data_IF_224019564006
#
_entry.id   IF_224019564006
#
_cell.length_a   1.000
_cell.length_b   1.000
_cell.length_c   1.000
_cell.angle_alpha   90.00
_cell.angle_beta   90.00
_cell.angle_gamma   90.00
#
_symmetry.space_group_name_H-M   'P 1'
#
loop_
_entity.id
_entity.type
_entity.pdbx_description
1 polymer ?
#
# COMPACT_ATOMS: atom_id res chain seq x y z
N UNK A 1 21.96 -5.67 54.38
CA UNK A 1 22.61 -4.95 52.99
C UNK A 1 21.90 -5.97 52.12
N UNK A 2 20.67 -5.65 51.71
CA UNK A 2 20.12 -6.42 49.96
C UNK A 2 20.83 -5.61 48.69
N UNK A 3 21.06 -6.49 47.93
CA UNK A 3 21.79 -6.45 46.94
C UNK A 3 20.84 -5.44 45.84
N UNK A 4 20.55 -4.85 45.27
CA UNK A 4 20.33 -3.58 44.51
C UNK A 4 20.56 -4.27 42.51
N UNK A 5 19.77 -5.46 42.35
CA UNK A 5 19.90 -5.70 40.85
C UNK A 5 19.30 -4.60 40.47
N UNK A 6 20.57 -3.59 39.69
CA UNK A 6 20.52 -3.12 38.69
C UNK A 6 20.32 -3.28 37.23
N UNK A 7 19.28 -3.23 36.80
CA UNK A 7 18.12 -3.80 35.81
C UNK A 7 18.67 -2.47 34.28
N UNK A 8 19.76 -3.13 33.91
CA UNK A 8 20.31 -1.97 32.81
C UNK A 8 19.25 -2.02 31.48
N UNK A 9 19.03 -1.27 31.00
CA UNK A 9 17.77 -1.16 29.51
C UNK A 9 18.62 -2.16 28.76
N UNK A 10 17.68 -2.93 28.72
CA UNK A 10 18.10 -4.07 26.92
C UNK A 10 18.02 -2.98 25.86
N UNK A 11 19.61 -2.56 25.12
CA UNK A 11 19.83 -2.12 24.62
C UNK A 11 19.42 -2.71 23.34
N UNK A 12 18.23 -2.50 22.50
CA UNK A 12 17.84 -2.88 21.48
C UNK A 12 18.77 -2.41 20.24
N UNK A 13 19.76 -3.46 19.84
CA UNK A 13 20.93 -3.48 18.85
C UNK A 13 19.87 -2.80 17.59
N UNK A 14 20.40 -1.74 17.58
CA UNK A 14 19.43 -1.05 15.71
C UNK A 14 20.46 -2.24 14.50
N UNK A 15 19.66 -3.32 14.30
CA UNK A 15 19.87 -3.74 13.29
C UNK A 15 19.92 -2.88 12.02
N UNK A 16 20.89 -3.03 11.16
CA UNK A 16 21.22 -1.63 10.64
C UNK A 16 19.78 -1.36 9.56
N UNK A 17 20.34 0.45 9.57
CA UNK A 17 19.08 1.11 9.25
C UNK A 17 18.71 0.74 7.55
N UNK A 18 18.03 -0.54 7.27
CA UNK A 18 17.26 -0.99 5.90
C UNK A 18 16.98 0.38 5.32
N UNK A 19 17.30 0.88 4.34
CA UNK A 19 16.92 1.84 3.28
C UNK A 19 15.61 1.08 2.82
N UNK A 20 14.29 1.72 2.90
CA UNK A 20 12.76 1.20 2.69
C UNK A 20 12.59 1.89 1.16
N UNK A 21 12.18 1.53 -0.15
CA UNK A 21 11.76 2.47 -0.94
C UNK A 21 10.22 1.78 -1.59
N UNK A 22 9.38 2.95 -1.29
CA UNK A 22 8.32 2.31 -2.04
C UNK A 22 7.49 3.18 -3.07
N UNK A 23 7.77 2.59 -4.01
CA UNK A 23 7.54 2.31 -5.51
C UNK A 23 5.95 2.38 -5.66
N UNK A 24 5.31 3.41 -6.06
CA UNK A 24 3.59 3.41 -6.37
C UNK A 24 3.16 4.53 -6.37
N UNK A 25 1.92 5.54 -6.31
CA UNK A 25 1.06 6.14 -7.01
C UNK A 25 0.86 6.69 -5.66
N UNK A 26 0.83 8.34 -6.25
CA UNK A 26 0.86 9.57 -5.17
C UNK A 26 -0.48 10.43 -5.46
N UNK A 27 -1.64 10.32 -4.82
CA UNK A 27 -2.92 10.68 -5.46
C UNK A 27 -3.50 11.75 -4.66
N UNK A 28 -4.64 12.08 -4.84
CA UNK A 28 -5.62 13.30 -4.01
C UNK A 28 -7.21 12.33 -4.68
N UNK A 29 -7.62 12.31 -2.89
CA UNK A 29 -9.12 11.58 -3.35
C UNK A 29 -9.84 12.90 -2.90
N UNK A 30 -10.59 13.68 -4.20
CA UNK A 30 -11.28 14.64 -3.96
C UNK A 30 -13.19 13.91 -3.72
N UNK A 31 -13.45 13.71 -2.90
CA UNK A 31 -14.87 13.49 -2.32
C UNK A 31 -15.65 14.66 -2.06
N UNK A 32 -17.08 14.27 -3.38
CA UNK A 32 -18.24 15.45 -2.98
C UNK A 32 -19.38 14.67 -2.95
N UNK A 33 -20.12 15.11 -1.93
CA UNK A 33 -21.48 14.40 -1.61
C UNK A 33 -22.76 15.17 -2.09
N UNK A 34 -23.54 14.32 -3.33
CA UNK A 34 -24.16 14.67 -3.82
C UNK A 34 -25.95 14.47 -2.87
N UNK A 35 -27.01 15.42 -2.87
CA UNK A 35 -27.61 15.31 -1.75
C UNK A 35 -29.28 15.10 -2.31
N UNK A 36 -28.95 14.64 -3.56
CA UNK A 36 -29.87 13.31 -3.96
C UNK A 36 -29.48 11.51 -3.92
N UNK A 37 -30.29 11.05 -4.83
CA UNK A 37 -30.08 9.83 -5.84
C UNK A 37 -30.36 9.97 -7.68
N UNK A 38 -28.90 8.90 -7.23
CA UNK A 38 -28.32 9.12 -9.02
C UNK A 38 -29.72 8.68 -9.67
N UNK A 39 -30.37 7.39 -9.23
CA UNK A 39 -31.72 7.36 -9.67
C UNK A 39 -32.42 8.32 -10.44
N UNK A 40 -32.89 9.50 -9.96
CA UNK A 40 -33.71 10.39 -10.31
C UNK A 40 -33.25 11.18 -11.42
N UNK A 41 -31.93 10.98 -11.49
CA UNK A 41 -31.33 11.92 -12.68
C UNK A 41 -30.73 10.69 -14.08
N UNK A 42 -30.71 9.84 -13.69
CA UNK A 42 -29.90 8.64 -14.73
C UNK A 42 -31.19 7.80 -14.78
N UNK A 43 -31.50 7.92 -16.66
CA UNK A 43 -32.39 7.11 -16.55
C UNK A 43 -32.04 5.74 -17.39
N UNK A 44 -31.99 4.84 -16.78
CA UNK A 44 -31.81 3.61 -17.71
C UNK A 44 -31.56 3.45 -19.35
N UNK A 45 -32.67 3.78 -19.56
CA UNK A 45 -33.30 3.59 -21.14
C UNK A 45 -32.47 4.82 -21.68
N UNK A 46 -32.10 5.91 -21.17
CA UNK A 46 -31.33 6.97 -22.31
C UNK A 46 -29.69 6.89 -21.96
N UNK A 47 -29.59 6.01 -21.64
CA UNK A 47 -27.78 5.57 -20.87
C UNK A 47 -27.18 6.74 -22.32
N UNK A 48 -27.60 6.35 -23.38
CA UNK A 48 -26.68 6.35 -24.75
C UNK A 48 -26.19 7.83 -25.34
N UNK A 49 -27.03 9.02 -24.10
CA UNK A 49 -27.63 10.16 -24.69
C UNK A 49 -27.52 10.99 -23.06
N UNK A 50 -26.50 9.89 -22.37
CA UNK A 50 -26.49 10.82 -21.25
C UNK A 50 -25.63 11.99 -20.70
N UNK A 51 -26.47 13.31 -20.23
CA UNK A 51 -25.79 14.64 -19.77
C UNK A 51 -26.62 14.91 -18.88
N UNK A 52 -25.86 14.97 -17.56
CA UNK A 52 -26.18 15.13 -15.98
C UNK A 52 -25.37 15.57 -15.89
N UNK A 53 -26.11 16.53 -14.68
CA UNK A 53 -24.92 17.89 -13.84
C UNK A 53 -25.56 17.57 -12.59
N UNK A 54 -24.95 17.36 -11.73
CA UNK A 54 -25.52 17.15 -10.56
C UNK A 54 -24.56 18.04 -9.44
N UNK A 55 -25.61 19.04 -8.69
CA UNK A 55 -25.17 20.04 -7.34
C UNK A 55 -24.43 19.31 -6.39
N UNK A 56 -23.46 19.24 -6.07
CA UNK A 56 -22.73 18.44 -5.26
C UNK A 56 -22.41 19.51 -3.65
N UNK A 57 -22.79 19.10 -2.67
CA UNK A 57 -22.27 19.81 -1.58
C UNK A 57 -20.74 19.76 -0.68
N UNK A 58 -20.17 20.68 -1.19
CA UNK A 58 -19.05 20.44 -0.44
C UNK A 58 -17.93 19.56 -1.34
N UNK A 59 -16.68 20.30 -0.88
CA UNK A 59 -15.56 19.29 -1.63
C UNK A 59 -14.39 18.70 -0.63
N UNK A 60 -14.59 17.79 -0.45
CA UNK A 60 -12.93 17.12 0.65
C UNK A 60 -11.95 16.34 -0.07
N UNK A 61 -10.84 17.00 0.40
CA UNK A 61 -9.74 16.46 -0.33
C UNK A 61 -9.06 15.79 0.38
N UNK A 62 -8.54 14.47 0.64
CA UNK A 62 -7.72 13.72 1.22
C UNK A 62 -6.50 13.33 0.55
N UNK A 63 -5.69 13.22 1.15
CA UNK A 63 -4.08 12.41 0.50
C UNK A 63 -4.40 10.83 0.48
N UNK A 64 -4.25 10.09 -0.68
CA UNK A 64 -3.93 8.87 -1.17
C UNK A 64 -2.93 8.66 -1.64
N UNK A 65 -3.41 7.15 -2.49
CA UNK A 65 -2.52 6.67 -3.28
C UNK A 65 -1.51 5.44 -2.41
N UNK A 66 -1.06 4.33 -3.45
CA UNK A 66 -0.68 3.26 -2.43
C UNK A 66 0.97 3.35 -1.84
N UNK A 67 1.56 4.08 -2.48
CA UNK A 67 3.03 4.84 -2.04
C UNK A 67 3.03 5.51 -0.60
N UNK A 68 1.89 6.68 -1.00
CA UNK A 68 1.54 7.58 0.48
C UNK A 68 0.78 6.98 1.48
N UNK A 69 0.38 6.20 1.10
CA UNK A 69 -0.34 5.15 2.14
C UNK A 69 0.67 4.05 2.63
N UNK A 70 1.02 3.79 2.03
CA UNK A 70 2.22 2.25 2.27
C UNK A 70 3.29 3.38 3.95
N UNK A 71 3.98 4.39 2.90
CA UNK A 71 4.95 5.29 3.22
C UNK A 71 4.53 5.61 4.96
N UNK A 72 3.00 6.65 4.94
CA UNK A 72 2.34 6.84 6.13
C UNK A 72 2.42 5.52 6.86
N UNK A 73 1.77 5.09 6.79
CA UNK A 73 1.90 3.67 7.58
C UNK A 73 3.29 3.20 8.35
N UNK A 74 3.74 2.90 7.51
CA UNK A 74 5.69 3.11 7.99
C UNK A 74 6.49 4.04 9.14
N UNK A 75 5.96 5.30 8.75
CA UNK A 75 5.94 6.44 9.54
C UNK A 75 5.26 6.16 10.63
N UNK A 76 4.29 5.70 10.96
CA UNK A 76 3.99 5.52 12.19
C UNK A 76 3.92 4.22 13.10
N UNK A 77 4.74 3.45 12.49
CA UNK A 77 5.20 2.38 13.17
C UNK A 77 7.51 2.62 13.28
N UNK A 78 7.48 4.24 13.07
CA UNK A 78 8.69 4.93 13.27
C UNK A 78 9.83 4.14 12.55
N UNK A 79 9.56 4.04 11.07
CA UNK A 79 10.28 4.33 9.71
C UNK A 79 10.47 4.87 9.01
N UNK A 80 11.81 5.22 8.32
CA UNK A 80 11.75 6.06 7.43
C UNK A 80 12.12 6.00 5.94
N UNK A 81 10.71 5.49 5.46
CA UNK A 81 10.88 5.31 4.14
C UNK A 81 10.93 6.78 2.92
N UNK A 82 11.75 6.29 1.90
CA UNK A 82 11.65 7.20 0.42
C UNK A 82 10.33 6.43 -0.47
N UNK A 83 10.04 7.64 -0.63
CA UNK A 83 8.23 7.11 -1.62
C UNK A 83 9.47 7.72 -2.93
N UNK A 84 9.15 6.55 -4.08
CA UNK A 84 9.40 6.76 -5.83
C UNK A 84 7.97 6.88 -6.45
N UNK A 85 7.92 7.91 -6.87
CA UNK A 85 6.80 8.18 -7.03
C UNK A 85 6.96 9.40 -8.11
N UNK A 86 5.53 10.12 -8.90
CA UNK A 86 5.47 11.33 -9.83
C UNK A 86 4.13 11.97 -8.72
N UNK A 87 4.04 12.94 -9.03
CA UNK A 87 3.46 14.53 -8.28
C UNK A 87 3.13 15.28 -9.97
N UNK A 88 2.35 15.98 -9.69
CA UNK A 88 1.73 17.01 -10.87
C UNK A 88 2.09 18.50 -9.69
N UNK A 89 1.71 19.68 -10.79
CA UNK A 89 2.25 20.68 -10.25
C UNK A 89 1.22 21.93 -9.05
N UNK A 90 0.58 20.64 -8.34
CA UNK A 90 -0.19 21.13 -7.10
C UNK A 90 0.62 20.29 -6.41
N UNK A 91 1.30 19.91 -5.97
CA UNK A 91 2.25 18.96 -5.32
C UNK A 91 2.40 19.39 -3.94
N UNK A 92 2.25 20.74 -4.15
CA UNK A 92 2.83 21.81 -2.78
C UNK A 92 2.47 21.59 -1.00
N UNK A 93 0.83 21.33 -0.98
CA UNK A 93 -0.23 20.77 -0.03
C UNK A 93 0.32 19.25 0.08
N UNK A 94 0.74 18.24 -1.21
CA UNK A 94 1.25 17.17 -0.10
C UNK A 94 2.80 16.89 0.22
N UNK A 95 3.67 17.90 -0.58
CA UNK A 95 5.07 18.07 0.40
C UNK A 95 4.80 18.58 2.01
N UNK A 96 3.76 19.59 1.87
CA UNK A 96 3.73 19.84 3.03
C UNK A 96 3.13 18.98 4.11
N UNK A 97 2.26 17.97 3.74
CA UNK A 97 1.46 16.85 4.57
C UNK A 97 2.72 15.78 4.39
N UNK A 98 3.96 15.47 3.57
CA UNK A 98 5.24 14.56 3.54
C UNK A 98 5.78 15.27 4.57
N UNK A 99 6.14 16.11 4.89
CA UNK A 99 6.87 16.85 5.71
C UNK A 99 7.05 16.88 6.87
N UNK A 100 5.44 17.09 7.12
CA UNK A 100 4.74 16.88 8.54
C UNK A 100 4.80 15.71 9.51
N UNK A 101 4.64 14.43 8.99
CA UNK A 101 4.98 13.17 8.75
C UNK A 101 6.23 13.13 8.91
N UNK A 102 7.31 13.76 8.78
CA UNK A 102 8.44 13.44 8.44
C UNK A 102 9.29 11.83 7.21
N UNK A 103 8.62 12.20 6.19
CA UNK A 103 8.44 11.35 4.96
C UNK A 103 9.05 11.55 3.87
N UNK A 104 10.71 11.60 3.35
CA UNK A 104 11.03 12.25 2.40
C UNK A 104 10.48 12.14 1.08
N UNK A 105 10.47 13.42 0.87
CA UNK A 105 10.24 13.44 -1.09
C UNK A 105 11.52 13.55 -2.14
N UNK A 106 13.11 12.87 -2.03
CA UNK A 106 13.65 12.90 -1.86
C UNK A 106 13.58 12.00 -3.68
N UNK A 107 12.89 10.89 -3.69
CA UNK A 107 12.65 10.40 -4.82
C UNK A 107 11.56 10.63 -5.67
N UNK A 108 10.66 11.65 -5.47
CA UNK A 108 9.54 12.35 -5.78
C UNK A 108 9.74 12.96 -7.34
N UNK A 109 9.62 12.47 -8.29
CA UNK A 109 9.23 13.51 -9.59
C UNK A 109 8.48 14.06 -9.65
N UNK A 110 8.55 15.58 -9.92
CA UNK A 110 7.94 16.70 -10.26
C UNK A 110 7.24 17.06 -11.55
N UNK A 111 6.32 16.50 -12.36
CA UNK A 111 5.73 16.75 -13.75
C UNK A 111 5.05 18.22 -13.59
N UNK A 112 5.71 19.25 -14.37
CA UNK A 112 4.94 20.29 -14.23
C UNK A 112 3.62 20.75 -14.98
N UNK A 113 3.53 19.88 -15.99
CA UNK A 113 2.47 19.69 -17.33
C UNK A 113 1.43 19.20 -17.23
N UNK A 114 1.54 18.22 -15.54
CA UNK A 114 0.26 17.46 -15.30
C UNK A 114 -0.33 17.86 -13.73
N UNK A 115 -1.78 17.50 -13.61
CA UNK A 115 -1.77 17.13 -12.35
C UNK A 115 -1.48 16.27 -11.54
N UNK A 116 -1.29 16.19 -10.19
CA UNK A 116 -1.29 14.83 -9.27
C UNK A 116 -2.44 13.76 -9.90
N UNK A 117 -2.35 12.29 -9.96
CA UNK A 117 -3.02 11.73 -9.99
C UNK A 117 -4.48 12.21 -9.11
N UNK A 118 -5.59 11.48 -9.17
CA UNK A 118 -6.55 11.87 -8.44
C UNK A 118 -8.06 11.10 -8.73
N UNK A 119 -8.63 10.47 -7.62
CA UNK A 119 -9.83 10.23 -7.44
C UNK A 119 -10.59 11.30 -7.59
N UNK A 120 -11.96 11.22 -8.33
CA UNK A 120 -13.15 12.46 -8.31
C UNK A 120 -14.59 11.45 -8.22
N UNK A 121 -14.72 11.81 -6.41
CA UNK A 121 -15.95 10.65 -6.35
C UNK A 121 -16.77 11.12 -5.84
N UNK A 122 -18.10 11.12 -6.46
CA UNK A 122 -19.40 11.53 -5.87
C UNK A 122 -20.15 10.70 -4.99
N UNK A 123 -20.44 10.68 -4.57
CA UNK A 123 -21.36 9.82 -3.32
C UNK A 123 -23.08 10.29 -3.74
N UNK A 124 -24.30 9.83 -4.03
CA UNK A 124 -25.36 10.26 -3.51
C UNK A 124 -25.85 9.62 -1.94
N UNK A 125 -27.34 9.82 -1.90
CA UNK A 125 -27.75 9.39 0.17
C UNK A 125 -28.27 7.94 -0.34
N UNK A 126 -27.88 7.05 -0.96
CA UNK A 126 -27.44 5.96 -1.16
C UNK A 126 -26.20 4.95 -0.84
N UNK A 127 -25.55 5.68 -0.64
CA UNK A 127 -23.59 4.87 -0.78
C UNK A 127 -23.53 4.92 -2.15
N UNK A 128 -24.42 4.78 -3.37
CA UNK A 128 -23.63 4.96 -4.57
C UNK A 128 -22.50 5.73 -5.38
N UNK A 129 -21.66 5.18 -5.45
CA UNK A 129 -20.31 5.89 -6.55
C UNK A 129 -20.51 6.15 -7.61
N UNK A 130 -20.39 7.55 -8.02
CA UNK A 130 -19.50 7.48 -9.40
C UNK A 130 -18.21 7.93 -9.12
N UNK A 131 -17.01 7.60 -9.72
CA UNK A 131 -15.70 7.53 -9.71
C UNK A 131 -15.25 8.24 -10.79
N UNK A 132 -14.36 8.98 -11.26
CA UNK A 132 -13.68 9.12 -12.48
C UNK A 132 -12.16 9.53 -12.17
N UNK A 133 -11.23 8.89 -12.81
CA UNK A 133 -9.79 8.71 -12.26
C UNK A 133 -9.42 9.29 -13.18
N UNK A 134 -8.16 10.46 -12.92
CA UNK A 134 -7.08 10.78 -13.90
C UNK A 134 -6.23 10.44 -13.19
N UNK A 135 -5.24 10.00 -13.94
CA UNK A 135 -3.68 9.26 -13.92
C UNK A 135 -2.76 10.75 -13.79
N UNK A 136 -3.21 11.57 -14.37
CA UNK A 136 -2.35 12.39 -14.07
C UNK A 136 -0.63 12.70 -14.00
N UNK A 137 0.12 12.94 -13.46
CA UNK A 137 1.57 12.63 -13.30
C UNK A 137 2.19 11.30 -13.21
N UNK A 138 0.91 10.33 -12.55
CA UNK A 138 1.54 8.93 -12.81
C UNK A 138 1.41 8.14 -14.08
N UNK A 139 1.09 9.12 -15.25
CA UNK A 139 1.41 8.44 -16.47
C UNK A 139 2.97 8.17 -16.77
N UNK A 140 3.79 9.03 -15.82
CA UNK A 140 5.56 8.94 -16.14
C UNK A 140 5.80 8.70 -15.08
N UNK A 141 7.23 7.84 -15.93
CA UNK A 141 7.75 6.95 -14.57
C UNK A 141 8.80 7.75 -13.58
N UNK A 142 8.82 7.43 -12.50
CA UNK A 142 9.19 8.28 -11.17
C UNK A 142 10.83 8.29 -11.25
N UNK A 143 11.29 7.42 -12.34
CA UNK A 143 12.98 7.45 -13.05
C UNK A 143 13.71 7.15 -11.60
N UNK A 144 13.92 6.26 -10.62
CA UNK A 144 14.27 5.82 -9.60
C UNK A 144 15.86 5.51 -9.98
N UNK A 145 16.49 6.07 -9.57
CA UNK A 145 18.52 6.23 -9.48
C UNK A 145 18.67 4.86 -8.89
N UNK A 146 18.88 3.76 -9.12
CA UNK A 146 18.69 2.24 -8.49
C UNK A 146 20.57 1.98 -8.17
N UNK A 147 21.35 2.73 -8.80
CA UNK A 147 22.66 2.44 -8.60
C UNK A 147 23.07 3.60 -7.59
N UNK A 148 22.28 4.26 -7.00
CA UNK A 148 22.34 4.68 -5.91
C UNK A 148 21.89 3.49 -4.35
N UNK A 149 21.22 2.78 -5.00
CA UNK A 149 20.89 1.82 -3.74
C UNK A 149 21.83 0.90 -3.58
N UNK A 150 22.20 0.02 -1.69
CA UNK A 150 22.88 -0.45 -1.45
C UNK A 150 21.97 -2.02 -1.69
N UNK A 151 22.48 -2.91 -1.94
CA UNK A 151 21.41 -4.06 -2.73
C UNK A 151 20.94 -4.80 -1.35
N UNK A 152 22.19 -4.92 -0.29
CA UNK A 152 21.84 -5.61 1.14
C UNK A 152 21.30 -4.66 2.09
N UNK A 153 21.24 -3.59 2.07
CA UNK A 153 20.75 -2.56 2.87
C UNK A 153 19.17 -1.71 2.44
N UNK A 154 18.78 -2.52 1.39
CA UNK A 154 17.54 -1.67 0.98
C UNK A 154 16.38 -2.87 0.61
N UNK A 155 15.30 -2.81 1.04
CA UNK A 155 14.15 -3.56 0.74
C UNK A 155 12.99 -2.64 -0.22
N UNK A 156 12.36 -2.80 -1.41
CA UNK A 156 11.73 -2.00 -2.23
C UNK A 156 10.60 -3.07 -2.52
N UNK A 157 9.35 -1.55 -1.87
CA UNK A 157 8.05 -2.21 -2.53
C UNK A 157 7.70 -1.97 -4.01
N UNK A 158 7.25 -2.86 -4.84
CA UNK A 158 6.47 -2.10 -6.24
C UNK A 158 5.27 -2.46 -6.07
N UNK A 159 4.39 -1.22 -5.34
CA UNK A 159 2.91 -1.07 -5.66
C UNK A 159 2.22 -0.67 -6.70
N UNK A 160 1.23 -0.86 -6.91
CA UNK A 160 0.17 0.30 -8.21
C UNK A 160 0.65 1.49 -8.25
N UNK A 161 1.14 1.60 -9.64
CA UNK A 161 1.39 2.97 -10.15
C UNK A 161 1.54 2.93 -11.18
N UNK A 162 2.70 3.91 -12.02
CA UNK A 162 3.40 3.66 -13.00
C UNK A 162 3.47 2.39 -13.63
N UNK A 163 2.78 2.46 -14.39
CA UNK A 163 2.88 0.59 -15.28
C UNK A 163 4.09 0.55 -15.82
N UNK A 164 5.48 1.76 -16.21
CA UNK A 164 6.81 1.32 -16.77
C UNK A 164 7.32 0.87 -15.63
N UNK A 165 7.10 1.26 -14.37
CA UNK A 165 7.99 1.59 -13.20
C UNK A 165 7.81 -0.05 -12.31
N UNK A 166 6.43 -0.33 -12.86
CA UNK A 166 5.71 -1.52 -12.16
C UNK A 166 6.83 -2.94 -12.68
N UNK A 167 6.79 -2.72 -14.35
CA UNK A 167 7.18 -3.86 -14.91
C UNK A 167 8.98 -3.65 -14.84
N UNK A 168 9.68 -2.27 -14.69
CA UNK A 168 11.13 -2.36 -14.56
C UNK A 168 11.64 -2.29 -13.49
N UNK A 169 11.04 -2.07 -12.63
CA UNK A 169 11.49 -1.86 -11.03
C UNK A 169 11.90 -3.50 -10.56
N UNK A 170 10.79 -4.41 -10.72
CA UNK A 170 11.50 -5.73 -10.46
C UNK A 170 12.85 -6.35 -11.20
N UNK A 171 12.76 -6.07 -13.30
CA UNK A 171 13.93 -6.17 -13.58
C UNK A 171 15.11 -5.53 -13.07
N UNK A 172 14.94 -4.12 -12.50
CA UNK A 172 16.27 -3.64 -11.85
C UNK A 172 16.94 -4.16 -10.90
N UNK A 173 15.70 -4.71 -9.78
CA UNK A 173 15.99 -5.05 -8.30
C UNK A 173 16.77 -6.44 -8.45
N UNK A 174 16.49 -7.11 -9.25
CA UNK A 174 16.64 -8.76 -10.19
C UNK A 174 18.54 -8.55 -10.48
N UNK A 175 18.54 -7.36 -10.94
CA UNK A 175 19.99 -7.67 -11.79
C UNK A 175 21.15 -6.95 -10.57
N UNK A 176 20.21 -6.09 -9.69
CA UNK A 176 21.33 -5.76 -8.80
C UNK A 176 21.16 -6.28 -6.80
N UNK A 177 20.61 -7.90 -7.28
CA UNK A 177 20.74 -8.40 -5.75
C UNK A 177 19.91 -7.78 -4.89
N UNK A 178 18.89 -6.65 -4.96
CA UNK A 178 18.24 -6.17 -4.29
C UNK A 178 16.69 -6.43 -3.69
N UNK A 179 16.40 -6.99 -2.57
CA UNK A 179 15.20 -7.26 -2.28
C UNK A 179 14.28 -7.07 -2.55
N UNK A 180 12.88 -7.69 -2.95
CA UNK A 180 11.81 -6.81 -2.91
C UNK A 180 10.71 -7.15 -2.98
N UNK A 181 9.52 -6.14 -2.65
CA UNK A 181 7.99 -7.59 -2.37
C UNK A 181 7.23 -6.71 -3.97
N UNK A 182 6.95 -7.64 -4.37
CA UNK A 182 6.03 -7.69 -5.73
C UNK A 182 4.26 -7.32 -5.02
N UNK A 183 3.81 -6.18 -5.39
CA UNK A 183 2.25 -5.71 -5.10
C UNK A 183 1.59 -5.31 -6.53
N UNK A 184 0.93 -6.24 -7.39
CA UNK A 184 0.07 -5.43 -8.63
C UNK A 184 -1.43 -4.70 -8.37
N UNK A 185 -1.79 -5.23 -7.09
CA UNK A 185 -2.96 -4.62 -6.43
C UNK A 185 -4.30 -4.00 -7.67
N UNK A 186 -4.80 -3.21 -8.09
CA UNK A 186 -5.14 -2.48 -9.15
C UNK A 186 -4.54 -2.54 -10.19
N UNK A 187 -3.35 -2.35 -10.53
CA UNK A 187 -2.87 -2.22 -11.63
C UNK A 187 -3.03 -3.58 -12.32
N UNK A 188 -3.39 -4.79 -11.68
CA UNK A 188 -3.39 -6.20 -12.40
C UNK A 188 -3.98 -6.09 -13.63
N UNK A 189 -5.09 -5.56 -14.23
CA UNK A 189 -6.07 -5.67 -15.40
C UNK A 189 -5.08 -5.01 -16.47
N UNK A 190 -3.62 -4.44 -15.88
CA UNK A 190 -3.77 -3.22 -17.47
C UNK A 190 -1.87 -4.30 -17.79
N UNK A 191 -1.28 -4.98 -16.45
CA UNK A 191 -0.54 -5.84 -16.48
C UNK A 191 -0.51 -6.83 -17.51
N UNK A 192 0.60 -7.29 -18.53
CA UNK A 192 0.39 -8.44 -19.03
C UNK A 192 1.25 -9.06 -18.64
N UNK A 193 0.43 -10.87 -19.25
CA UNK A 193 0.62 -12.18 -18.58
C UNK A 193 2.28 -12.47 -18.30
N UNK A 194 2.96 -11.67 -19.62
CA UNK A 194 4.59 -11.93 -19.69
C UNK A 194 5.37 -11.38 -18.64
N UNK A 195 4.78 -9.55 -18.67
CA UNK A 195 5.57 -8.73 -17.68
C UNK A 195 4.98 -8.99 -16.28
N UNK A 196 4.22 -9.63 -16.11
CA UNK A 196 3.53 -10.26 -14.58
C UNK A 196 4.32 -11.48 -13.85
N UNK A 197 4.81 -12.20 -14.40
CA UNK A 197 5.32 -13.44 -14.67
C UNK A 197 6.59 -12.93 -14.29
N UNK A 198 7.74 -12.13 -15.41
CA UNK A 198 9.20 -11.10 -15.06
C UNK A 198 8.88 -10.58 -13.82
N UNK A 199 8.04 -9.97 -13.52
CA UNK A 199 7.85 -9.17 -11.85
C UNK A 199 7.69 -10.08 -10.92
N UNK A 200 6.84 -11.34 -11.02
CA UNK A 200 6.78 -11.86 -9.68
C UNK A 200 8.60 -12.75 -9.87
N UNK A 201 9.06 -13.09 -10.92
CA UNK A 201 9.97 -14.38 -10.87
C UNK A 201 11.09 -13.09 -9.94
N UNK A 202 11.65 -14.18 -8.90
CA UNK A 202 12.84 -13.26 -7.51
C UNK A 202 12.33 -12.61 -6.93
N UNK A 203 11.09 -12.38 -6.87
CA UNK A 203 10.00 -11.10 -5.78
C UNK A 203 10.38 -12.20 -4.27
N UNK A 204 10.92 -11.20 -3.42
CA UNK A 204 10.90 -11.65 -1.78
C UNK A 204 9.71 -12.25 -1.29
N UNK A 205 8.44 -11.49 -1.87
CA UNK A 205 7.09 -11.74 -1.40
C UNK A 205 6.39 -10.93 -2.51
N UNK A 206 4.88 -12.23 -2.52
CA UNK A 206 4.21 -11.43 -3.97
C UNK A 206 2.63 -11.53 -3.17
N UNK A 207 2.57 -10.12 -3.09
CA UNK A 207 1.38 -9.66 -1.81
C UNK A 207 0.26 -9.97 -2.69
N UNK A 208 -1.26 -9.84 -2.51
CA UNK A 208 -2.18 -9.60 -3.37
C UNK A 208 -3.42 -9.92 -2.58
N UNK A 209 -4.68 -9.77 -3.02
CA UNK A 209 -5.88 -10.15 -1.90
C UNK A 209 -5.95 -11.90 -2.64
N UNK A 210 -7.28 -12.21 -2.86
CA UNK A 210 -8.02 -13.09 -2.89
C UNK A 210 -8.22 -13.44 -4.31
N UNK A 211 -9.02 -12.25 -4.58
CA UNK A 211 -9.36 -11.87 -6.25
C UNK A 211 -8.41 -11.95 -7.40
N UNK A 212 -7.20 -10.90 -6.83
CA UNK A 212 -6.11 -10.75 -7.14
C UNK A 212 -5.12 -12.11 -7.40
N UNK A 213 -5.44 -13.04 -6.87
CA UNK A 213 -4.75 -14.28 -6.77
C UNK A 213 -4.91 -14.90 -7.77
N UNK A 214 -6.72 -14.92 -8.23
CA UNK A 214 -7.14 -16.00 -9.13
C UNK A 214 -7.02 -15.28 -10.06
N UNK A 215 -7.09 -13.84 -10.65
CA UNK A 215 -7.13 -13.12 -11.61
C UNK A 215 -5.67 -13.22 -11.92
N UNK A 216 -4.25 -13.03 -10.90
CA UNK A 216 -2.74 -13.66 -11.72
C UNK A 216 -3.07 -15.14 -12.00
N UNK A 217 -3.46 -15.94 -11.78
CA UNK A 217 -3.07 -17.56 -12.01
C UNK A 217 -3.77 -17.45 -12.97
N UNK A 218 -4.85 -17.04 -13.45
CA UNK A 218 -5.58 -17.08 -14.94
C UNK A 218 -4.91 -16.32 -15.86
N UNK A 219 -4.22 -15.12 -15.35
CA UNK A 219 -3.74 -14.47 -16.37
C UNK A 219 -2.14 -14.95 -16.94
N UNK A 220 -1.78 -15.29 -16.27
CA UNK A 220 -0.27 -16.18 -16.23
C UNK A 220 -0.13 -18.00 -16.71
N UNK A 221 -1.38 -18.58 -16.59
CA UNK A 221 -1.83 -19.94 -16.80
C UNK A 221 -0.83 -20.44 -15.69
N UNK A 222 -0.35 -19.68 -14.35
CA UNK A 222 0.67 -20.65 -13.38
C UNK A 222 -0.89 -21.03 -12.53
N UNK A 223 -0.47 -22.17 -11.25
CA UNK A 223 -0.99 -22.49 -10.93
C UNK A 223 -0.33 -22.15 -9.23
N UNK A 224 -0.41 -22.05 -7.89
CA UNK A 224 0.14 -21.45 -6.96
C UNK A 224 1.04 -22.12 -6.56
N UNK A 225 1.54 -23.29 -6.96
CA UNK A 225 2.86 -24.08 -6.81
C UNK A 225 3.88 -23.33 -7.58
N UNK A 226 3.55 -23.47 -9.03
CA UNK A 226 4.39 -23.03 -10.00
C UNK A 226 4.72 -20.95 -9.82
N UNK A 227 3.72 -19.97 -8.73
CA UNK A 227 3.89 -19.04 -8.34
C UNK A 227 5.08 -19.33 -7.55
N UNK A 228 5.37 -20.09 -6.52
CA UNK A 228 6.06 -20.38 -5.29
C UNK A 228 7.48 -20.70 -5.76
N UNK A 229 7.58 -21.06 -7.26
CA UNK A 229 8.79 -21.48 -7.75
C UNK A 229 9.38 -20.10 -8.27
N UNK A 230 8.93 -19.11 -8.52
CA UNK A 230 9.38 -17.87 -8.87
C UNK A 230 8.92 -17.08 -7.86
N UNK A 231 8.39 -16.80 -6.72
CA UNK A 231 8.27 -16.09 -5.49
C UNK A 231 8.78 -16.71 -4.44
N UNK A 232 9.51 -16.19 -3.25
CA UNK A 232 10.00 -16.79 -2.34
C UNK A 232 8.71 -16.95 -0.99
N UNK A 233 8.10 -16.45 -1.09
CA UNK A 233 6.58 -16.13 -0.20
C UNK A 233 5.51 -15.49 -1.38
N UNK A 234 4.55 -16.31 -0.88
CA UNK A 234 2.59 -15.58 -1.67
C UNK A 234 1.89 -14.73 0.15
N UNK A 235 1.97 -14.01 0.45
CA UNK A 235 0.91 -13.66 1.42
C UNK A 235 -0.27 -13.15 0.62
N UNK A 236 -1.22 -13.75 0.65
CA UNK A 236 -2.71 -13.25 0.07
C UNK A 236 -3.77 -12.71 1.93
N UNK A 237 -4.26 -11.36 1.68
CA UNK A 237 -4.90 -11.00 2.15
C UNK A 237 -6.25 -11.40 1.85
N UNK A 238 -7.28 -11.71 2.91
CA UNK A 238 -8.75 -11.96 3.44
C UNK A 238 -9.33 -11.04 3.65
N UNK A 239 -9.33 -9.82 3.46
CA UNK A 239 -10.12 -8.97 4.27
C UNK A 239 -10.42 -9.40 6.27
N UNK A 240 -11.65 -9.63 6.35
CA UNK A 240 -11.82 -9.50 8.06
C UNK A 240 -11.64 -10.95 8.03
N UNK A 241 -11.13 -11.87 7.60
CA UNK A 241 -10.45 -13.46 7.97
C UNK A 241 -9.03 -12.90 8.37
N UNK A 242 -8.15 -12.12 7.87
CA UNK A 242 -6.62 -12.15 8.07
C UNK A 242 -5.95 -11.95 6.85
N UNK A 243 -4.90 -12.84 6.89
CA UNK A 243 -4.15 -13.45 5.64
C UNK A 243 -3.62 -14.43 5.44
N UNK A 244 -3.51 -15.13 4.56
CA UNK A 244 -2.31 -16.35 4.74
C UNK A 244 -1.50 -16.33 3.59
N UNK A 245 -0.14 -16.90 4.13
CA UNK A 245 0.98 -16.85 3.82
C UNK A 245 1.04 -18.16 3.19
N UNK A 246 1.79 -18.54 2.13
CA UNK A 246 1.91 -19.30 1.41
C UNK A 246 3.75 -19.59 1.15
N UNK A 247 4.73 -20.89 1.66
CA UNK A 247 5.76 -20.96 1.46
C UNK A 247 6.37 -22.18 0.68
N UNK A 248 7.20 -22.60 0.23
CA UNK A 248 7.52 -23.55 -0.42
C UNK A 248 6.84 -25.24 0.62
N UNK A 249 7.21 -24.98 1.95
CA UNK A 249 7.26 -26.03 2.79
C UNK A 249 5.96 -26.03 3.65
N UNK A 250 5.04 -24.34 3.76
CA UNK A 250 4.06 -24.93 4.50
C UNK A 250 3.15 -23.69 4.23
N UNK A 251 1.93 -24.14 4.71
CA UNK A 251 0.78 -22.84 4.64
C UNK A 251 0.57 -21.89 6.34
N UNK A 252 0.59 -20.47 6.15
CA UNK A 252 0.43 -20.50 7.92
C UNK A 252 -1.04 -19.14 7.43
N UNK A 253 -1.50 -19.58 8.31
CA UNK A 253 -2.74 -18.01 8.82
C UNK A 253 -3.14 -17.11 9.68
N UNK A 254 -2.81 -15.94 9.42
CA UNK A 254 -2.81 -14.92 9.64
C UNK A 254 -4.15 -14.36 10.25
N UNK A 255 -4.54 -14.44 11.39
CA UNK A 255 -5.94 -13.80 11.77
C UNK A 255 -6.12 -12.55 11.88
N UNK A 256 -7.22 -11.61 11.30
CA UNK A 256 -7.47 -10.11 11.70
C UNK A 256 -7.35 -9.70 12.90
N UNK A 257 -6.74 -8.80 13.28
CA UNK A 257 -7.06 -7.90 14.63
C UNK A 257 -8.31 -7.44 14.57
N UNK A 258 -9.27 -7.76 15.44
CA UNK A 258 -10.63 -7.11 15.36
C UNK A 258 -10.90 -5.34 15.74
N UNK A 259 -11.25 -4.91 15.22
CA UNK A 259 -10.92 -3.27 15.22
C UNK A 259 -11.72 -2.66 15.96
N UNK A 260 -11.68 -1.51 16.50
CA UNK A 260 -12.57 -1.11 17.74
C UNK A 260 -13.77 -0.88 17.41
N UNK A 261 -13.87 -0.43 16.12
CA UNK A 261 -14.88 0.16 14.73
C UNK A 261 -14.91 0.05 13.61
N UNK A 262 -14.92 -0.67 12.43
CA UNK A 262 -15.16 -0.29 11.09
C UNK A 262 -15.91 0.96 10.72
N UNK A 263 -15.28 1.84 9.64
CA UNK A 263 -15.85 3.09 9.53
C UNK A 263 -15.22 3.19 7.74
N UNK A 264 -13.97 2.92 7.61
CA UNK A 264 -13.57 2.78 5.95
C UNK A 264 -12.90 1.58 5.87
N UNK A 265 -12.48 0.69 5.02
CA UNK A 265 -11.98 -0.39 4.51
C UNK A 265 -11.08 0.01 3.78
N UNK A 266 -11.21 1.20 3.05
CA UNK A 266 -10.38 2.10 2.09
C UNK A 266 -8.60 1.85 2.62
N UNK A 267 -6.83 1.50 2.32
CA UNK A 267 -6.41 1.36 2.63
C UNK A 267 -5.66 0.64 3.79
N UNK A 268 -6.82 -0.14 4.11
CA UNK A 268 -6.15 -1.56 5.17
C UNK A 268 -5.05 -2.07 4.30
N UNK A 269 -5.07 -2.33 3.11
CA UNK A 269 -4.54 -3.45 2.37
C UNK A 269 -2.95 -2.53 2.62
N UNK A 270 -2.85 -1.77 2.37
CA UNK A 270 -1.59 -0.42 1.97
C UNK A 270 -0.82 -0.79 3.85
N UNK A 271 -1.91 -0.54 4.87
CA UNK A 271 -1.78 -0.27 5.74
C UNK A 271 -0.74 -1.37 6.46
N UNK A 272 -1.25 -2.51 5.86
CA UNK A 272 -0.51 -3.99 5.85
C UNK A 272 0.29 -3.91 5.32
N UNK A 273 0.74 -4.30 4.32
CA UNK A 273 2.23 -3.86 3.68
C UNK A 273 2.69 -2.60 4.46
N UNK A 274 2.48 -1.60 5.46
CA UNK A 274 3.44 -0.58 5.77
C UNK A 274 3.81 -1.77 7.44
N UNK A 275 2.75 -2.40 8.08
CA UNK A 275 3.61 -2.77 9.35
C UNK A 275 4.14 -4.33 9.02
N UNK A 276 3.47 -5.10 7.47
CA UNK A 276 5.00 -6.17 7.07
C UNK A 276 6.54 -5.89 7.14
N UNK A 277 6.53 -4.63 6.48
CA UNK A 277 7.87 -4.19 5.83
C UNK A 277 8.26 -3.62 7.01
N UNK A 278 8.01 -2.73 8.09
CA UNK A 278 8.62 -2.65 9.31
C UNK A 278 9.46 -3.79 9.76
N UNK A 279 8.04 -5.07 9.92
CA UNK A 279 8.28 -6.22 10.79
C UNK A 279 10.24 -6.93 10.07
N UNK A 280 9.50 -7.20 8.29
CA UNK A 280 10.91 -7.46 7.63
C UNK A 280 12.11 -6.34 7.86
N UNK A 281 12.20 -5.36 7.85
CA UNK A 281 13.52 -4.81 7.76
C UNK A 281 13.87 -4.46 9.81
N UNK A 282 13.07 -4.92 10.54
CA UNK A 282 13.53 -5.29 11.78
C UNK A 282 13.93 -6.83 12.42
N UNK A 283 13.97 -7.13 11.17
CA UNK A 283 14.71 -8.55 11.33
C UNK A 283 13.58 -10.00 11.62
N UNK A 284 12.64 -9.58 11.76
CA UNK A 284 11.72 -10.02 12.03
C UNK A 284 10.73 -11.31 11.16
N UNK A 285 10.96 -12.74 11.96
CA UNK A 285 9.85 -13.82 10.54
C UNK A 285 9.15 -13.40 9.72
N UNK A 286 8.73 -13.72 8.62
CA UNK A 286 7.18 -13.41 7.98
C UNK A 286 6.07 -13.42 8.46
N UNK A 287 5.89 -14.70 9.39
CA UNK A 287 4.72 -14.78 10.29
C UNK A 287 4.48 -13.58 11.40
N UNK A 288 5.59 -12.97 12.11
CA UNK A 288 5.30 -11.96 12.82
C UNK A 288 5.48 -10.78 11.95
N UNK A 289 6.10 -10.79 11.36
CA UNK A 289 5.35 -9.28 9.94
C UNK A 289 4.64 -9.40 9.59
N UNK A 290 3.74 -10.52 8.84
CA UNK A 290 2.36 -10.54 8.50
C UNK A 290 1.39 -10.34 9.96
N UNK A 291 1.60 -10.38 11.20
CA UNK A 291 1.01 -10.28 12.46
C UNK A 291 1.12 -8.52 12.84
N UNK A 292 2.10 -8.10 12.43
CA UNK A 292 2.21 -6.74 12.41
C UNK A 292 1.74 -5.70 11.64
N UNK A 293 1.03 -6.40 10.10
CA UNK A 293 0.67 -6.28 9.29
C UNK A 293 -0.99 -5.95 9.80
N UNK A 294 -1.35 -7.37 9.94
CA UNK A 294 -2.82 -6.94 10.39
C UNK A 294 -3.18 -6.53 11.64
N UNK A 295 -2.06 -6.09 12.56
CA UNK A 295 -2.12 -5.01 13.81
C UNK A 295 -2.48 -3.27 12.86
N UNK A 296 -1.29 -3.03 11.88
CA UNK A 296 -1.36 -1.94 11.69
C UNK A 296 -2.64 -1.65 10.74
N UNK A 297 -3.28 -2.97 9.82
CA UNK A 297 -4.91 -2.54 9.39
C UNK A 297 -5.75 -2.43 10.16
N UNK A 298 -5.87 -3.18 10.75
CA UNK A 298 -6.99 -2.41 12.10
C UNK A 298 -7.13 -1.24 12.52
N UNK A 299 -6.29 -0.55 12.94
CA UNK A 299 -5.97 0.67 12.92
C UNK A 299 -6.79 1.63 11.92
N UNK A 300 -5.83 1.25 10.64
CA UNK A 300 -6.76 1.80 9.64
C UNK A 300 -8.26 1.72 9.07
N UNK A 301 -8.85 0.61 9.07
CA UNK A 301 -9.96 0.45 9.00
C UNK A 301 -11.15 1.38 10.14
N UNK A 302 -10.16 1.97 11.23
CA UNK A 302 -11.40 2.75 11.96
C UNK A 302 -11.23 3.95 11.80
N UNK A 303 -10.64 4.89 10.54
CA UNK A 303 -10.65 5.88 10.23
C UNK A 303 -11.56 6.31 8.56
N UNK A 304 -12.14 7.47 8.60
CA UNK A 304 -12.18 7.53 7.29
C UNK A 304 -11.30 8.17 6.33
N UNK A 305 -10.46 7.88 5.25
CA UNK A 305 -9.30 7.86 4.47
C UNK A 305 -7.80 7.49 5.39
N UNK A 306 -7.17 7.58 3.74
CA UNK A 306 -5.92 5.99 3.94
C UNK A 306 -4.87 6.56 4.85
N UNK A 307 -4.36 7.90 4.91
CA UNK A 307 -3.51 8.62 6.10
C UNK A 307 -4.18 9.34 6.84
N UNK A 308 -5.07 9.40 7.67
CA UNK A 308 -5.83 9.88 8.73
C UNK A 308 -5.78 9.08 10.21
N UNK A 309 -5.57 8.09 10.14
CA UNK A 309 -5.59 7.19 11.35
C UNK A 309 -4.30 7.25 12.08
N UNK A 310 -4.31 6.97 13.12
CA UNK A 310 -2.90 7.31 13.96
C UNK A 310 -3.04 6.25 15.01
N UNK A 311 -2.04 5.78 16.01
CA UNK A 311 -1.41 4.60 16.99
C UNK A 311 -0.08 5.45 17.32
N UNK A 312 0.14 5.20 18.65
CA UNK A 312 1.22 5.19 19.37
C UNK A 312 1.96 4.01 19.76
N UNK A 313 3.00 3.52 19.77
CA UNK A 313 3.78 2.06 19.93
C UNK A 313 3.08 1.69 20.85
N UNK A 314 2.83 2.22 21.80
CA UNK A 314 2.17 1.83 23.30
C UNK A 314 0.69 0.66 22.50
N UNK A 315 -0.02 1.83 21.69
CA UNK A 315 -1.13 0.97 21.36
C UNK A 315 -1.11 -0.21 20.31
N UNK A 316 -0.11 -0.01 19.19
CA UNK A 316 0.17 -0.78 18.72
C UNK A 316 0.77 -2.03 19.42
N UNK A 317 1.39 -2.42 20.86
CA UNK A 317 2.18 -3.36 20.97
C UNK A 317 0.89 -4.07 21.91
N UNK A 318 -0.28 -3.49 22.78
CA UNK A 318 -1.13 -3.98 23.08
C UNK A 318 -2.17 -4.26 21.87
N UNK A 319 -2.42 -4.53 20.88
CA UNK A 319 -3.44 -5.17 19.95
C UNK A 319 -1.85 -6.27 19.49
N UNK A 320 -0.90 -5.85 19.34
CA UNK A 320 -0.28 -6.76 18.71
C UNK A 320 0.38 -8.47 20.04
N UNK A 321 0.05 -7.83 21.04
CA UNK A 321 0.16 -9.02 22.06
C UNK A 321 -1.27 -9.43 22.43
N UNK A 322 -2.17 -9.35 21.98
CA UNK A 322 -3.39 -9.82 22.26
C UNK A 322 -3.72 -10.96 20.76
N UNK A 323 -2.83 -10.88 19.93
CA UNK A 323 -2.36 -11.76 18.86
C UNK A 323 -1.76 -12.95 19.24
N UNK A 324 -0.91 -13.58 20.46
CA UNK A 324 -0.03 -13.92 21.12
C UNK A 324 -0.81 -14.90 22.45
N UNK A 325 -1.99 -14.68 22.87
CA UNK A 325 -3.12 -14.77 24.07
C UNK A 325 -3.92 -15.45 23.60
#
# INVERSE_FOLDING_TARGET
>A
MPYALCHSPIEIERFNDMKIIVSGSLAYDRIMSFPGYFSDHILPEKIHVLNVCFQVNGLKEKFGGTAGNIAYALTLMGEKPGISATIGHDYQRYFEWLAKNGISAEYIRIIGDEFTAGAYITTDQADNQITGFNPGAMKYSSSLDFDRLISKETLVIVSPGNLEDMVNYPRLCKARGIDYIFDPGQSLPMLDAKDLVEAIEGCRILICNDYELDLIMSKTKLNKGALLEQARAIIVTLGEVGSRIYTSDREIDIPAVEPRRVQDPTGAGDSYRGGLISGLVRGKDIEESARMGSVSASFAVECYGTQEYRFSPEEFNERFNRLHG
#
